data_IF_397722131293
#
_entry.id   IF_397722131293
#
_cell.length_a   1.000
_cell.length_b   1.000
_cell.length_c   1.000
_cell.angle_alpha   90.00
_cell.angle_beta   90.00
_cell.angle_gamma   90.00
#
_symmetry.space_group_name_H-M   'P 1'
#
loop_
_entity.id
_entity.type
_entity.pdbx_description
1 polymer ?
#
# COMPACT_ATOMS: atom_id res chain seq x y z
N UNK A 1 4.45 -3.67 -13.88
CA UNK A 1 4.19 -2.97 -13.09
C UNK A 1 4.43 -1.19 -13.84
N UNK A 2 3.38 -0.46 -13.72
CA UNK A 2 3.18 0.53 -14.18
C UNK A 2 3.63 1.64 -13.34
N UNK A 3 4.86 2.77 -13.57
CA UNK A 3 4.87 3.85 -11.95
C UNK A 3 4.71 4.91 -12.89
N UNK A 4 3.91 5.61 -11.91
CA UNK A 4 2.94 6.94 -12.32
C UNK A 4 3.83 7.82 -11.39
N UNK A 5 3.74 9.25 -12.27
CA UNK A 5 3.73 10.61 -11.49
C UNK A 5 2.61 11.11 -10.27
N UNK A 6 2.58 11.88 -9.74
CA UNK A 6 1.58 12.05 -8.99
C UNK A 6 0.23 12.66 -9.74
N UNK A 7 0.64 13.51 -10.53
CA UNK A 7 -0.26 13.70 -11.59
C UNK A 7 -1.01 12.28 -12.50
N UNK A 8 -0.08 11.56 -13.02
CA UNK A 8 -0.85 10.36 -13.24
C UNK A 8 -1.27 9.55 -12.42
N UNK A 9 -0.95 9.91 -11.13
CA UNK A 9 -1.76 8.55 -10.28
C UNK A 9 -3.27 9.24 -10.12
N UNK A 10 -3.20 10.49 -9.75
CA UNK A 10 -4.53 11.33 -9.17
C UNK A 10 -5.16 11.03 -10.62
N UNK A 11 -4.92 11.13 -12.08
CA UNK A 11 -5.57 10.83 -12.87
C UNK A 11 -5.91 9.47 -13.41
N UNK A 12 -5.13 8.22 -12.71
CA UNK A 12 -5.65 7.03 -12.69
C UNK A 12 -6.46 6.78 -11.59
N UNK A 13 -7.17 7.72 -10.39
CA UNK A 13 -8.09 7.28 -9.55
C UNK A 13 -8.92 7.69 -10.18
N UNK A 14 -9.05 9.16 -10.69
CA UNK A 14 -10.12 9.81 -11.53
C UNK A 14 -10.82 8.95 -12.56
N UNK A 15 -10.31 8.57 -13.63
CA UNK A 15 -10.05 7.42 -15.03
C UNK A 15 -11.49 6.46 -14.00
N UNK A 16 -10.37 6.07 -13.10
CA UNK A 16 -11.10 4.68 -12.19
C UNK A 16 -12.32 4.63 -11.62
N UNK A 17 -12.87 5.72 -11.21
CA UNK A 17 -14.00 6.29 -9.99
C UNK A 17 -13.64 6.17 -8.77
N UNK A 18 -12.39 6.29 -8.04
CA UNK A 18 -11.79 6.27 -7.07
C UNK A 18 -12.18 7.84 -5.93
N UNK A 19 -12.66 7.58 -5.81
CA UNK A 19 -12.74 9.10 -4.86
C UNK A 19 -11.38 9.59 -4.11
N UNK A 20 -11.25 10.89 -4.30
CA UNK A 20 -9.84 11.21 -3.39
C UNK A 20 -10.56 12.30 -2.13
N UNK A 21 -9.75 12.35 -1.26
CA UNK A 21 -10.08 13.77 -0.28
C UNK A 21 -9.75 14.58 -0.33
N UNK A 22 -10.02 15.90 0.25
CA UNK A 22 -9.19 16.82 0.33
C UNK A 22 -7.23 17.44 0.17
N UNK A 23 -7.15 16.18 0.75
CA UNK A 23 -5.35 16.11 0.12
C UNK A 23 -5.09 15.55 -1.03
N UNK A 24 -5.70 14.90 -2.01
CA UNK A 24 -5.87 14.64 -3.25
C UNK A 24 -5.66 12.84 -2.99
N UNK A 25 -5.65 12.01 -2.03
CA UNK A 25 -5.66 10.72 -1.37
C UNK A 25 -6.47 9.71 -1.50
N UNK A 26 -6.91 9.04 -2.13
CA UNK A 26 -7.97 7.62 -1.89
C UNK A 26 -8.38 7.79 -0.39
N UNK A 27 -9.65 8.62 -0.99
CA UNK A 27 -10.69 8.42 0.21
C UNK A 27 -10.85 7.08 1.18
N UNK A 28 -11.16 7.36 2.51
CA UNK A 28 -11.01 6.24 3.75
C UNK A 28 -11.77 6.30 4.83
N UNK A 29 -12.24 7.59 5.03
CA UNK A 29 -12.95 7.99 6.05
C UNK A 29 -13.89 6.84 6.72
N UNK A 30 -14.81 6.61 5.35
CA UNK A 30 -15.83 5.65 5.07
C UNK A 30 -15.69 4.11 5.29
N UNK A 31 -14.43 4.01 5.50
CA UNK A 31 -13.89 2.58 5.21
C UNK A 31 -14.43 1.21 6.44
N UNK A 32 -15.49 0.57 6.76
CA UNK A 32 -15.75 -0.15 8.03
C UNK A 32 -15.10 -0.79 8.60
N UNK A 33 -14.09 -1.30 7.90
CA UNK A 33 -12.79 -1.99 8.70
C UNK A 33 -11.75 -0.81 9.17
N UNK A 34 -11.54 -0.69 10.89
CA UNK A 34 -10.22 -0.19 10.93
C UNK A 34 -9.49 -0.80 11.79
N UNK A 35 -8.44 -0.76 12.27
CA UNK A 35 -7.46 -1.69 12.62
C UNK A 35 -6.37 -1.31 13.48
N UNK A 36 -5.50 -1.85 14.38
CA UNK A 36 -4.31 -1.55 14.39
C UNK A 36 -2.96 -2.34 13.88
N UNK A 37 -2.20 -1.52 13.39
CA UNK A 37 -0.79 -2.32 12.84
C UNK A 37 -0.08 -3.04 14.13
N UNK A 38 0.16 -4.11 14.40
CA UNK A 38 1.13 -4.98 14.83
C UNK A 38 2.53 -4.17 14.84
N UNK A 39 2.96 -4.16 16.16
CA UNK A 39 4.46 -4.01 16.67
C UNK A 39 5.64 -4.59 16.18
N UNK A 40 5.01 -5.77 16.09
CA UNK A 40 6.08 -6.58 15.82
C UNK A 40 6.53 -6.64 14.28
N UNK A 41 7.57 -7.00 13.66
CA UNK A 41 7.80 -6.69 12.49
C UNK A 41 7.33 -7.97 11.84
N UNK A 42 7.23 -9.39 12.07
CA UNK A 42 6.68 -10.67 11.18
C UNK A 42 5.38 -10.57 11.50
N UNK A 43 4.75 -9.76 12.34
CA UNK A 43 3.38 -9.96 12.36
C UNK A 43 2.51 -9.12 11.19
N UNK A 44 3.71 -7.33 11.22
CA UNK A 44 2.59 -6.83 10.02
C UNK A 44 3.66 -6.88 8.74
N UNK A 45 4.34 -8.46 8.38
CA UNK A 45 4.42 -9.35 7.50
C UNK A 45 3.08 -9.95 7.13
N UNK A 46 2.92 -10.75 7.97
CA UNK A 46 1.91 -11.68 7.94
C UNK A 46 0.54 -11.10 7.61
N UNK A 47 0.40 -9.65 8.61
CA UNK A 47 -0.63 -8.40 7.70
C UNK A 47 -1.06 -8.45 6.60
N UNK A 48 0.53 -7.99 5.82
CA UNK A 48 -0.06 -7.30 4.88
C UNK A 48 -0.21 -9.15 3.85
N UNK A 49 0.61 -10.02 4.04
CA UNK A 49 0.17 -11.08 3.53
C UNK A 49 -0.71 -11.26 3.67
N UNK A 50 -1.92 -11.80 4.46
CA UNK A 50 -3.59 -11.67 4.74
C UNK A 50 -4.14 -10.80 4.07
N UNK A 51 -3.86 -9.57 4.07
CA UNK A 51 -5.11 -8.53 3.63
C UNK A 51 -4.62 -8.51 2.09
N UNK A 52 -3.41 -8.20 1.76
CA UNK A 52 -2.85 -8.46 -0.08
C UNK A 52 -3.66 -9.77 -0.90
N UNK A 53 -4.37 -10.61 0.14
CA UNK A 53 -5.05 -12.17 -0.67
C UNK A 53 -6.00 -11.40 -1.01
N UNK A 54 -7.14 -10.58 -0.82
CA UNK A 54 -8.27 -10.01 -0.91
C UNK A 54 -7.83 -8.96 -2.48
N UNK A 55 -6.51 -9.19 -2.89
CA UNK A 55 -6.43 -8.24 -4.68
C UNK A 55 -5.60 -9.32 -5.36
N UNK A 56 -5.85 -10.25 -4.85
CA UNK A 56 -5.03 -11.85 -5.72
C UNK A 56 -5.51 -11.81 -7.28
N UNK A 57 -6.81 -11.92 -7.09
CA UNK A 57 -7.86 -11.86 -8.40
C UNK A 57 -7.80 -11.01 -9.33
N UNK A 58 -7.48 -9.28 -8.70
CA UNK A 58 -8.06 -7.97 -9.46
C UNK A 58 -7.13 -8.06 -10.41
N UNK A 59 -7.20 -8.24 -11.57
CA UNK A 59 -7.38 -7.06 -12.93
C UNK A 59 -6.02 -6.09 -12.75
N UNK A 60 -6.58 -5.31 -12.00
CA UNK A 60 -5.56 -4.04 -11.56
C UNK A 60 -5.13 -4.02 -10.01
N UNK A 61 -4.38 -2.94 -9.75
CA UNK A 61 -4.40 -2.75 -8.61
C UNK A 61 -3.43 -1.29 -8.42
N UNK A 62 -3.74 -0.56 -8.00
CA UNK A 62 -2.45 0.51 -7.32
C UNK A 62 -1.79 0.96 -6.35
N UNK A 63 -0.88 0.35 -6.38
CA UNK A 63 -0.34 0.82 -4.58
C UNK A 63 0.45 2.32 -4.64
N UNK A 64 -0.26 2.88 -3.61
CA UNK A 64 0.30 4.72 -4.00
C UNK A 64 0.85 5.09 -2.65
N UNK A 65 2.33 5.46 -2.12
CA UNK A 65 2.22 5.83 -0.75
C UNK A 65 2.57 7.54 -0.95
N UNK A 66 1.67 7.52 -0.10
CA UNK A 66 0.95 9.20 0.43
C UNK A 66 2.05 10.05 1.59
N UNK A 67 2.06 9.17 2.78
CA UNK A 67 3.10 9.85 3.10
C UNK A 67 4.55 9.48 3.74
N UNK A 68 5.88 9.64 3.79
CA UNK A 68 6.70 9.35 4.54
C UNK A 68 7.71 10.39 5.21
N UNK A 69 8.96 10.11 5.75
CA UNK A 69 10.04 11.13 6.51
C UNK A 69 9.71 11.75 7.65
N UNK A 70 8.45 10.98 8.05
CA UNK A 70 8.44 11.22 9.82
C UNK A 70 9.22 10.60 10.58
N UNK A 71 9.70 9.41 10.30
CA UNK A 71 10.50 8.62 11.51
C UNK A 71 11.77 8.22 10.65
N UNK A 72 12.60 9.35 10.96
CA UNK A 72 13.86 8.82 10.57
C UNK A 72 14.82 8.26 10.94
N UNK A 73 14.20 6.90 12.08
CA UNK A 73 15.24 6.14 12.20
C UNK A 73 14.72 4.89 11.80
N UNK A 74 13.50 4.73 10.75
CA UNK A 74 12.79 3.62 10.67
C UNK A 74 12.78 3.66 8.77
N UNK A 75 13.11 4.71 8.22
CA UNK A 75 12.51 4.49 6.84
C UNK A 75 13.55 4.07 5.88
N UNK A 76 14.97 4.01 6.11
CA UNK A 76 15.57 3.18 5.22
C UNK A 76 15.71 3.50 4.04
N UNK A 77 15.26 4.92 3.54
CA UNK A 77 14.43 5.10 2.27
C UNK A 77 15.47 4.39 0.77
N UNK A 78 16.64 4.67 0.91
CA UNK A 78 17.70 3.71 0.25
C UNK A 78 17.44 3.06 0.15
N UNK A 79 17.12 1.75 0.86
CA UNK A 79 16.75 -0.11 0.39
C UNK A 79 15.56 0.32 -1.00
N UNK A 80 14.10 1.40 -0.32
CA UNK A 80 13.01 0.98 -1.36
C UNK A 80 13.86 1.50 -2.95
N UNK A 81 14.78 2.79 -2.46
CA UNK A 81 15.24 3.49 -3.79
C UNK A 81 15.46 2.25 -4.51
N UNK A 82 16.84 1.11 -4.26
CA UNK A 82 17.71 0.11 -4.28
C UNK A 82 16.53 -1.12 -5.37
N UNK A 83 15.24 -1.15 -4.46
CA UNK A 83 14.49 -2.29 -4.59
C UNK A 83 13.66 -1.54 -6.15
N UNK A 84 13.56 -0.07 -5.52
CA UNK A 84 12.40 0.52 -7.23
C UNK A 84 13.42 0.51 -8.54
N UNK A 85 14.66 0.56 -8.01
CA UNK A 85 15.62 0.50 -9.31
C UNK A 85 15.81 -1.03 -9.65
N UNK A 86 15.54 -2.09 -9.12
CA UNK A 86 15.85 -3.63 -10.06
C UNK A 86 14.53 -3.69 -10.85
N UNK A 87 13.42 -2.61 -10.78
CA UNK A 87 12.35 -2.34 -11.87
C UNK A 87 12.22 -1.61 -13.25
N UNK A 88 13.48 -0.82 -12.96
CA UNK A 88 13.97 0.18 -13.54
C UNK A 88 13.73 1.35 -13.34
N UNK A 89 13.01 1.81 -12.43
CA UNK A 89 12.53 3.49 -11.55
C UNK A 89 13.87 4.12 -11.14
N UNK A 90 14.38 4.90 -11.33
CA UNK A 90 14.98 6.03 -11.67
C UNK A 90 14.92 7.24 -10.42
N UNK A 91 13.80 7.60 -11.20
CA UNK A 91 12.85 8.92 -10.32
C UNK A 91 12.85 8.49 -8.72
N UNK A 92 12.74 9.41 -8.34
CA UNK A 92 12.73 9.52 -6.16
C UNK A 92 10.86 9.44 -6.32
N UNK A 93 10.63 8.92 -5.43
CA UNK A 93 9.26 8.54 -4.78
C UNK A 93 8.27 9.55 -4.70
N UNK A 94 9.05 10.60 -4.51
CA UNK A 94 8.08 12.28 -4.47
C UNK A 94 7.92 12.17 -5.54
N UNK A 95 8.50 12.05 -7.01
CA UNK A 95 8.28 12.18 -8.78
C UNK A 95 7.47 11.85 -8.96
N UNK A 96 7.55 9.85 -8.27
CA UNK A 96 6.55 8.38 -8.91
C UNK A 96 6.07 7.39 -7.73
N UNK A 97 5.03 8.51 -7.30
CA UNK A 97 4.16 7.97 -5.91
C UNK A 97 3.37 6.50 -6.27
N UNK A 98 3.18 6.53 -7.37
CA UNK A 98 1.95 5.40 -7.94
C UNK A 98 2.53 4.66 -8.35
N UNK A 99 1.71 2.78 -8.18
CA UNK A 99 2.55 2.27 -8.65
C UNK A 99 1.70 0.64 -9.01
N UNK A 100 1.34 1.01 -10.11
CA UNK A 100 -0.54 -0.19 -10.65
C UNK A 100 0.37 -1.20 -11.35
N UNK A 101 -0.48 -2.55 -10.24
CA UNK A 101 -0.01 -3.70 -11.23
C UNK A 101 -1.41 -4.52 -11.38
N UNK A 102 -0.75 -5.20 -12.74
CA UNK A 102 -1.44 -5.81 -13.58
C UNK A 102 -1.62 -7.45 -13.19
N UNK A 103 -2.22 -8.62 -13.65
CA UNK A 103 -2.22 -9.77 -13.64
C UNK A 103 -0.48 -10.56 -13.65
N UNK A 104 -0.50 -11.43 -12.88
CA UNK A 104 1.01 -11.96 -12.48
C UNK A 104 2.02 -10.93 -11.75
N UNK A 105 1.86 -9.72 -11.55
CA UNK A 105 2.67 -8.76 -10.62
C UNK A 105 2.00 -8.88 -9.18
N UNK A 106 1.31 -9.82 -8.64
CA UNK A 106 0.87 -9.89 -6.69
C UNK A 106 2.04 -9.85 -5.90
N UNK A 107 2.99 -11.01 -6.19
CA UNK A 107 3.61 -10.87 -5.08
C UNK A 107 4.54 -9.82 -5.34
N UNK A 108 5.29 -8.68 -6.36
CA UNK A 108 5.47 -7.64 -6.22
C UNK A 108 4.94 -6.74 -5.61
N UNK A 109 3.29 -6.49 -5.79
CA UNK A 109 2.79 -5.73 -5.11
C UNK A 109 2.53 -5.98 -3.83
N UNK A 110 2.71 -6.65 -3.35
CA UNK A 110 3.01 -7.56 -1.82
C UNK A 110 3.83 -6.89 -1.03
N UNK A 111 5.23 -6.97 -2.00
CA UNK A 111 6.24 -6.67 -1.38
C UNK A 111 6.52 -5.18 -1.44
N UNK A 112 5.94 -4.71 -2.46
CA UNK A 112 6.00 -2.82 -2.17
C UNK A 112 5.13 -2.72 -0.72
N UNK A 113 4.18 -2.83 -0.63
CA UNK A 113 3.09 -2.79 0.49
C UNK A 113 3.83 -3.24 1.90
N UNK A 114 4.61 -4.43 1.83
CA UNK A 114 5.21 -5.01 2.38
C UNK A 114 6.46 -4.28 3.88
N UNK A 115 7.27 -3.43 2.36
CA UNK A 115 8.30 -2.26 2.42
C UNK A 115 7.79 -1.13 3.36
N UNK A 116 6.10 -0.68 2.78
CA UNK A 116 5.74 0.58 3.80
C UNK A 116 5.16 0.11 5.16
N UNK A 117 5.23 -0.78 5.20
CA UNK A 117 3.87 -1.13 6.68
C UNK A 117 5.66 -1.21 7.66
N UNK A 118 6.46 -2.06 7.42
CA UNK A 118 7.89 -2.26 7.58
C UNK A 118 8.51 -0.97 8.06
N UNK A 119 8.46 0.11 7.26
CA UNK A 119 8.92 1.49 6.98
C UNK A 119 8.09 2.61 7.80
N UNK A 120 6.75 1.99 8.27
CA UNK A 120 5.66 3.18 8.89
C UNK A 120 5.67 4.04 7.71
N UNK A 121 5.29 3.97 6.62
CA UNK A 121 4.65 5.04 5.73
C UNK A 121 3.16 4.84 5.32
N UNK A 122 3.01 5.73 5.01
CA UNK A 122 1.10 5.79 4.61
C UNK A 122 0.78 5.35 3.10
N UNK A 123 0.47 4.31 3.37
CA UNK A 123 0.04 3.68 1.99
C UNK A 123 -1.29 3.17 1.38
N UNK A 124 -1.85 3.54 0.45
CA UNK A 124 -2.84 3.07 -0.19
C UNK A 124 -2.79 1.76 -1.10
N UNK A 125 -3.41 1.01 -0.99
CA UNK A 125 -3.91 -0.01 -2.40
C UNK A 125 -5.20 -0.21 -2.51
N UNK A 126 -5.40 0.28 -3.87
CA UNK A 126 -6.91 0.34 -4.05
C UNK A 126 -6.94 -0.34 -5.42
N UNK A 127 -8.57 -0.61 -5.89
CA UNK A 127 -8.84 -1.12 -7.22
C UNK A 127 -9.53 -0.43 -7.63
N UNK A 128 -10.39 -0.69 -9.16
CA UNK A 128 -10.71 -0.01 -10.03
C UNK A 128 -12.13 0.04 -9.13
N UNK A 129 -13.18 1.69 -9.21
CA UNK A 129 -13.71 1.85 -8.46
C UNK A 129 -14.15 1.40 -6.86
N UNK A 130 -12.70 1.17 -6.21
CA UNK A 130 -13.02 1.32 -4.99
C UNK A 130 -13.43 0.03 -4.46
N UNK A 131 -13.67 -0.96 -5.26
CA UNK A 131 -14.16 -2.34 -4.63
C UNK A 131 -13.47 -2.69 -3.62
N UNK A 132 -11.96 -2.52 -3.11
CA UNK A 132 -11.74 -2.94 -2.32
C UNK A 132 -10.27 -1.67 -2.35
N UNK A 133 -9.89 -1.23 -0.79
CA UNK A 133 -9.26 -0.22 -0.01
C UNK A 133 -8.50 -0.81 0.52
N UNK A 134 -7.26 -0.91 1.39
CA UNK A 134 -6.88 -1.03 1.95
C UNK A 134 -5.53 0.27 2.41
N UNK A 135 -5.78 0.90 3.32
CA UNK A 135 -4.64 2.33 3.79
C UNK A 135 -4.36 1.42 4.99
N UNK A 136 -2.83 2.28 5.34
CA UNK A 136 -1.57 1.91 6.01
C UNK A 136 -1.06 2.84 6.54
N UNK A 137 -1.33 3.22 7.67
CA UNK A 137 -0.74 4.88 8.44
C UNK A 137 0.50 4.81 9.05
N UNK A 138 2.00 5.71 9.11
CA UNK A 138 2.77 5.68 10.06
C UNK A 138 2.39 5.52 11.28
N UNK A 139 1.12 6.34 11.86
CA UNK A 139 0.69 6.08 13.09
C UNK A 139 0.10 4.91 13.71
N UNK A 140 0.37 3.67 12.59
CA UNK A 140 0.33 2.61 13.53
C UNK A 140 -1.32 2.24 13.28
N UNK A 141 -1.52 2.42 12.47
CA UNK A 141 -3.47 2.48 12.64
C UNK A 141 -3.92 2.04 10.89
N UNK A 142 -4.42 1.10 10.50
CA UNK A 142 -4.95 0.85 9.37
C UNK A 142 -6.77 1.02 9.30
N UNK A 143 -7.02 1.09 7.66
CA UNK A 143 -8.23 1.22 7.33
C UNK A 143 -8.60 0.17 5.80
N UNK A 144 -10.02 -0.31 5.64
CA UNK A 144 -9.89 -1.23 4.81
C UNK A 144 -11.48 -1.14 4.52
N UNK A 145 -11.89 -1.51 3.43
CA UNK A 145 -13.24 -1.87 2.83
C UNK A 145 -13.13 -3.12 2.00
N UNK A 146 -14.11 -4.16 1.31
CA UNK A 146 -13.76 -5.19 0.48
C UNK A 146 -12.48 -6.16 1.30
N UNK A 147 -11.86 -5.82 2.40
CA UNK A 147 -10.14 -6.57 2.53
C UNK A 147 -10.90 -7.31 3.75
N UNK A 148 -10.73 -8.62 4.21
CA UNK A 148 -10.73 -8.90 5.31
C UNK A 148 -9.35 -8.64 5.83
N UNK A 149 -8.99 -8.21 7.11
CA UNK A 149 -8.06 -7.70 8.43
C UNK A 149 -7.70 -8.59 9.55
N UNK A 150 -7.98 -9.92 9.54
CA UNK A 150 -8.26 -10.61 10.44
C UNK A 150 -6.92 -10.83 10.99
N UNK A 151 -6.46 -9.82 12.51
CA UNK A 151 -5.54 -10.33 13.54
C UNK A 151 -5.57 -11.36 13.64
N UNK A 152 -5.58 -12.70 13.21
CA UNK A 152 -5.11 -14.10 13.97
C UNK A 152 -3.46 -14.00 14.29
N UNK A 153 -3.31 -14.59 15.47
CA UNK A 153 -1.96 -14.73 16.11
C UNK A 153 -1.56 -15.85 14.98
N UNK A 154 -0.14 -15.85 14.83
CA UNK A 154 0.80 -16.84 13.70
C UNK A 154 0.59 -18.46 15.05
N UNK A 155 -0.40 -19.17 14.99
CA UNK A 155 0.05 -19.93 15.46
C UNK A 155 0.93 -21.29 14.84
N UNK A 156 1.85 -20.80 15.28
CA UNK A 156 3.38 -21.45 15.20
C UNK A 156 3.88 -22.05 16.57
N UNK A 157 4.61 -23.25 16.76
CA UNK A 157 5.14 -23.26 18.28
C UNK A 157 6.61 -22.77 18.05
N UNK A 158 7.19 -22.43 19.25
CA UNK A 158 8.60 -21.75 19.31
C UNK A 158 9.59 -23.55 19.02
#
# INVERSE_FOLDING_TARGET
MQILSKDETSQWCQRHSVALDVFGCPEHADCPVKFRIPEDAGKRVYLVAQAMRAFSDESRMLVWFTEWGIWPSGERRHVFDRFRLSYGEKRLLIDSLGHVFGPGEFEDAVSFVTLAVLFLWDCNVVTPHRSKLLFLSHDEWGAATGVDVTLGAPSGPH
#
